data_IF_273785154778
#
_entry.id   IF_273785154778
#
_cell.length_a   1.000
_cell.length_b   1.000
_cell.length_c   1.000
_cell.angle_alpha   90.00
_cell.angle_beta   90.00
_cell.angle_gamma   90.00
#
_symmetry.space_group_name_H-M   'P 1'
#
loop_
_entity.id
_entity.type
_entity.pdbx_description
1 polymer ?
#
# COMPACT_ATOMS: atom_id res chain seq x y z
N UNK A 1 54.51 19.21 3.31
CA UNK A 1 53.65 17.92 2.44
C UNK A 1 53.06 17.30 3.86
N UNK A 2 52.74 17.85 5.35
CA UNK A 2 51.79 16.88 5.75
C UNK A 2 50.13 17.60 6.41
N UNK A 3 49.85 19.13 5.75
CA UNK A 3 49.17 19.60 5.53
C UNK A 3 47.88 18.97 4.62
N UNK A 4 48.47 18.80 3.29
CA UNK A 4 47.43 18.58 2.92
C UNK A 4 46.58 17.18 2.44
N UNK A 5 47.27 16.27 2.92
CA UNK A 5 46.98 14.97 3.77
C UNK A 5 45.97 15.01 4.82
N UNK A 6 45.69 16.53 5.33
CA UNK A 6 44.62 16.55 6.61
C UNK A 6 43.35 16.91 5.64
N UNK A 7 43.61 17.71 5.14
CA UNK A 7 42.18 18.19 4.46
C UNK A 7 41.60 16.74 3.28
N UNK A 8 41.98 15.97 2.49
CA UNK A 8 41.15 14.88 2.09
C UNK A 8 39.98 13.90 2.97
N UNK A 9 40.28 14.28 4.32
CA UNK A 9 39.81 12.67 5.18
C UNK A 9 38.56 13.89 5.73
N UNK A 10 38.44 15.40 5.46
CA UNK A 10 37.26 15.77 6.33
C UNK A 10 36.24 15.80 5.27
N UNK A 11 35.94 15.54 4.16
CA UNK A 11 35.12 15.48 3.16
C UNK A 11 34.30 14.23 3.55
N UNK A 12 35.15 13.12 3.56
CA UNK A 12 34.02 11.90 4.06
C UNK A 12 32.83 12.00 4.78
N UNK A 13 32.61 13.17 5.71
CA UNK A 13 31.73 12.37 6.86
C UNK A 13 29.95 13.60 6.49
N UNK A 14 29.93 13.80 5.01
CA UNK A 14 28.72 14.04 4.84
C UNK A 14 27.72 13.03 4.18
N UNK A 15 27.61 11.87 4.58
CA UNK A 15 26.41 11.43 4.42
C UNK A 15 24.88 11.92 4.57
N UNK A 16 24.65 12.39 3.68
CA UNK A 16 22.50 12.79 3.82
C UNK A 16 22.12 11.03 4.38
N UNK A 17 21.97 11.17 5.60
CA UNK A 17 21.13 10.06 5.66
C UNK A 17 19.57 10.59 5.81
N UNK A 18 18.95 10.17 4.60
CA UNK A 18 17.47 10.67 4.28
C UNK A 18 16.85 9.25 5.25
N UNK A 19 16.36 9.93 6.39
CA UNK A 19 15.79 8.98 7.34
C UNK A 19 14.21 9.06 6.65
N UNK A 20 13.93 7.69 6.59
CA UNK A 20 12.73 7.21 6.01
C UNK A 20 11.22 7.95 6.56
N UNK A 21 10.46 8.27 6.44
CA UNK A 21 9.60 8.86 7.18
C UNK A 21 8.78 7.48 7.61
N UNK A 22 8.15 6.47 7.16
CA UNK A 22 7.77 5.24 7.60
C UNK A 22 8.69 4.10 7.82
N UNK A 23 8.60 3.11 8.71
CA UNK A 23 9.76 2.01 9.03
C UNK A 23 8.67 1.03 7.86
N UNK A 24 10.10 0.90 7.26
CA UNK A 24 9.69 -0.76 6.12
C UNK A 24 8.85 -1.48 6.46
N UNK A 25 9.32 -2.13 7.93
CA UNK A 25 9.16 -3.41 8.47
C UNK A 25 7.43 -3.42 8.19
N UNK A 26 6.96 -2.18 9.19
CA UNK A 26 5.64 -2.20 9.27
C UNK A 26 4.86 -2.20 7.91
N UNK A 27 5.42 -1.16 7.46
CA UNK A 27 4.83 -0.81 5.92
C UNK A 27 4.74 -2.32 5.04
N UNK A 28 5.74 -3.55 4.89
CA UNK A 28 5.56 -4.06 4.38
C UNK A 28 4.28 -5.44 4.99
N UNK A 29 4.37 -5.13 6.62
CA UNK A 29 3.32 -6.15 7.10
C UNK A 29 2.23 -5.10 6.52
N UNK A 30 1.90 -4.15 6.29
CA UNK A 30 0.70 -3.53 5.82
C UNK A 30 0.31 -3.79 4.29
N UNK A 31 1.43 -3.73 3.26
CA UNK A 31 1.15 -4.14 2.06
C UNK A 31 0.22 -5.54 1.96
N UNK A 32 1.42 -6.53 2.74
CA UNK A 32 1.16 -7.91 2.53
C UNK A 32 -0.08 -8.08 2.74
N UNK A 33 -1.32 -7.71 3.89
CA UNK A 33 -2.36 -7.58 4.19
C UNK A 33 -3.59 -6.91 3.04
N UNK A 34 -2.81 -5.65 2.71
CA UNK A 34 -3.62 -5.14 2.14
C UNK A 34 -3.63 -6.12 0.87
N UNK A 35 -2.38 -6.62 0.58
CA UNK A 35 -2.89 -7.33 -0.32
C UNK A 35 -4.13 -8.67 -0.55
N UNK A 36 -3.97 -9.35 0.47
CA UNK A 36 -4.23 -10.63 0.77
C UNK A 36 -5.89 -10.21 1.03
N UNK A 37 -5.97 -8.83 1.27
CA UNK A 37 -7.46 -8.10 1.25
C UNK A 37 -8.04 -8.01 -0.28
N UNK A 38 -7.49 -7.51 -0.59
CA UNK A 38 -7.34 -7.30 -2.24
C UNK A 38 -7.58 -8.41 -3.06
N UNK A 39 -7.05 -9.45 -2.70
CA UNK A 39 -7.07 -10.67 -3.48
C UNK A 39 -8.20 -11.42 -2.81
N UNK A 40 -8.54 -11.34 -1.42
CA UNK A 40 -9.88 -12.06 -1.39
C UNK A 40 -11.07 -11.11 -2.23
N UNK A 41 -11.19 -10.08 -1.88
CA UNK A 41 -11.83 -8.83 -3.02
C UNK A 41 -11.93 -9.61 -4.39
N UNK A 42 -10.92 -9.49 -5.21
CA UNK A 42 -10.80 -10.48 -6.59
C UNK A 42 -11.62 -11.44 -6.55
N UNK A 43 -10.65 -12.46 -5.97
CA UNK A 43 -11.40 -13.95 -5.82
C UNK A 43 -13.03 -14.03 -5.67
N UNK A 44 -13.58 -13.08 -5.16
CA UNK A 44 -15.08 -12.89 -4.26
C UNK A 44 -15.63 -12.06 -5.61
N UNK A 45 -15.19 -11.41 -6.62
CA UNK A 45 -15.62 -10.63 -7.37
C UNK A 45 -15.86 -12.00 -8.46
N UNK A 46 -14.75 -12.63 -9.04
CA UNK A 46 -14.60 -13.69 -10.24
C UNK A 46 -15.09 -14.87 -9.88
N UNK A 47 -15.37 -15.35 -8.74
CA UNK A 47 -15.98 -17.02 -8.23
C UNK A 47 -17.35 -16.34 -7.00
N UNK A 48 -17.28 -15.50 -6.59
CA UNK A 48 -18.63 -15.30 -5.74
C UNK A 48 -20.10 -15.13 -6.47
N UNK A 49 -21.25 -15.12 -5.48
CA UNK A 49 -22.28 -14.81 -5.89
C UNK A 49 -22.78 -13.26 -5.76
N UNK A 50 -22.22 -12.68 -6.42
CA UNK A 50 -21.96 -10.89 -6.14
C UNK A 50 -23.13 -10.07 -6.99
N UNK A 51 -24.03 -10.92 -8.03
CA UNK A 51 -25.04 -10.13 -8.42
C UNK A 51 -26.18 -9.58 -7.54
N UNK A 52 -26.25 -8.23 -7.60
CA UNK A 52 -26.84 -7.52 -6.76
C UNK A 52 -26.65 -6.69 -5.27
N UNK A 53 -25.21 -7.29 -5.27
CA UNK A 53 -24.63 -6.93 -3.92
C UNK A 53 -24.34 -5.36 -3.99
N UNK A 54 -24.03 -4.51 -3.22
CA UNK A 54 -23.01 -3.39 -3.22
C UNK A 54 -21.25 -3.86 -2.86
N UNK A 55 -21.18 -2.69 -3.40
CA UNK A 55 -19.23 -2.93 -2.93
C UNK A 55 -18.87 -3.44 -1.18
N UNK A 56 -19.70 -2.42 -0.68
CA UNK A 56 -19.68 -2.72 0.78
C UNK A 56 -20.23 -4.07 1.23
N UNK A 57 -21.06 -4.87 0.39
CA UNK A 57 -21.59 -6.02 1.28
C UNK A 57 -20.32 -7.12 0.43
N UNK A 58 -20.06 -6.86 -0.84
CA UNK A 58 -19.23 -8.08 -1.77
C UNK A 58 -17.22 -7.62 -0.61
N UNK A 59 -17.47 -6.35 -0.23
CA UNK A 59 -15.98 -6.56 0.40
C UNK A 59 -16.07 -6.91 2.01
N UNK A 60 -17.07 -7.12 2.78
CA UNK A 60 -17.70 -7.98 4.09
C UNK A 60 -18.28 -8.98 3.59
N UNK A 61 -18.37 -9.74 2.56
CA UNK A 61 -18.68 -11.15 2.23
C UNK A 61 -17.10 -11.35 1.93
N UNK A 62 -16.23 -11.59 1.01
CA UNK A 62 -14.76 -11.89 0.61
C UNK A 62 -13.85 -11.77 2.05
N UNK A 63 -13.92 -10.47 2.94
CA UNK A 63 -12.84 -10.16 4.31
C UNK A 63 -13.64 -11.15 5.50
N UNK A 64 -15.00 -11.82 5.05
CA UNK A 64 -15.38 -12.29 6.35
C UNK A 64 -14.41 -13.26 7.52
N UNK A 65 -14.12 -14.56 6.65
CA UNK A 65 -13.03 -15.23 6.82
C UNK A 65 -11.79 -15.01 7.88
N UNK A 66 -11.18 -13.62 6.95
CA UNK A 66 -10.06 -13.03 7.47
C UNK A 66 -10.60 -11.35 8.22
N UNK A 67 -11.55 -11.52 8.73
CA UNK A 67 -12.20 -9.95 9.64
C UNK A 67 -10.71 -9.49 10.59
N UNK A 68 -10.14 -10.54 10.88
CA UNK A 68 -8.95 -10.52 11.96
C UNK A 68 -8.12 -9.38 11.17
N UNK A 69 -7.54 -9.61 10.18
CA UNK A 69 -6.66 -9.30 9.23
C UNK A 69 -6.81 -7.72 9.12
N UNK A 70 -8.38 -7.52 8.37
CA UNK A 70 -8.99 -6.00 8.69
C UNK A 70 -8.75 -5.35 9.76
N UNK A 71 -8.90 -5.88 10.67
CA UNK A 71 -8.95 -5.35 12.13
C UNK A 71 -7.27 -4.90 12.63
N UNK A 72 -6.40 -5.09 12.05
CA UNK A 72 -4.92 -5.07 12.62
C UNK A 72 -4.58 -4.22 11.27
N UNK A 73 -4.97 -3.58 10.11
CA UNK A 73 -4.68 -2.80 9.53
C UNK A 73 -4.57 -1.01 10.29
N UNK A 74 -4.93 -0.95 11.01
CA UNK A 74 -5.34 0.49 11.52
C UNK A 74 -4.35 0.65 13.17
N UNK A 75 -4.49 -1.03 13.36
CA UNK A 75 -3.20 -0.86 14.41
C UNK A 75 -1.59 -0.78 13.88
N UNK A 76 -1.65 -1.47 12.80
CA UNK A 76 -0.70 -1.32 12.22
C UNK A 76 -0.37 0.41 11.33
N UNK A 77 -1.06 0.99 10.96
CA UNK A 77 -1.00 2.57 10.40
C UNK A 77 -0.72 3.11 11.69
N UNK A 78 -1.11 3.20 12.78
CA UNK A 78 -0.49 3.78 14.10
C UNK A 78 0.80 3.40 14.46
N UNK A 79 0.81 2.08 14.10
CA UNK A 79 2.60 2.02 14.57
C UNK A 79 3.59 2.55 13.67
N UNK A 80 2.76 2.56 12.43
CA UNK A 80 4.06 3.04 11.24
C UNK A 80 3.79 4.74 11.34
N UNK A 81 2.86 5.10 12.42
CA UNK A 81 3.00 6.73 12.37
C UNK A 81 2.65 7.52 11.34
N UNK A 82 1.73 6.56 10.52
CA UNK A 82 0.46 7.22 9.52
C UNK A 82 -0.78 8.00 10.15
N UNK A 83 -0.75 9.24 10.28
CA UNK A 83 -1.28 10.72 10.90
C UNK A 83 -2.73 10.37 10.60
N UNK A 84 -3.19 10.41 9.29
CA UNK A 84 -4.24 10.91 8.74
C UNK A 84 -4.64 9.30 7.87
N UNK A 85 -5.22 7.95 8.46
CA UNK A 85 -4.68 6.87 7.86
C UNK A 85 -6.90 6.95 7.02
N UNK A 86 -6.08 6.35 5.56
CA UNK A 86 -7.73 6.00 4.89
C UNK A 86 -7.63 5.10 3.51
N UNK A 87 -8.17 4.54 3.97
CA UNK A 87 -8.60 3.22 2.61
C UNK A 87 -9.37 3.83 1.28
N UNK A 88 -9.17 3.95 0.32
CA UNK A 88 -9.95 4.01 -0.86
C UNK A 88 -9.85 2.56 -1.58
N UNK A 89 -11.10 2.18 -2.26
CA UNK A 89 -11.20 1.30 -3.06
C UNK A 89 -12.28 1.38 -4.32
N UNK A 90 -11.36 1.40 -5.80
CA UNK A 90 -12.61 1.64 -6.43
C UNK A 90 -12.33 0.05 -7.04
N UNK A 91 -14.15 -0.67 -7.55
CA UNK A 91 -14.09 -1.46 -8.65
C UNK A 91 -14.35 -1.02 -9.86
N UNK A 92 -13.43 -1.71 -10.72
CA UNK A 92 -12.73 -1.57 -12.12
C UNK A 92 -13.11 -2.66 -12.76
N UNK A 93 -14.53 -2.84 -13.09
CA UNK A 93 -15.11 -4.36 -13.71
C UNK A 93 -15.50 -5.04 -12.79
N UNK A 94 -14.32 -6.24 -12.81
CA UNK A 94 -14.71 -7.86 -12.34
C UNK A 94 -13.27 -8.00 -11.42
N UNK A 95 -12.38 -6.71 -11.15
CA UNK A 95 -11.42 -6.19 -10.50
C UNK A 95 -11.70 -4.86 -9.43
N UNK A 96 -11.21 -5.34 -8.39
CA UNK A 96 -11.12 -4.23 -7.42
C UNK A 96 -9.44 -3.38 -7.12
N UNK A 97 -9.12 -2.39 -7.30
CA UNK A 97 -8.05 -1.83 -6.48
C UNK A 97 -8.24 -0.69 -5.46
N UNK A 98 -7.27 -1.29 -4.36
CA UNK A 98 -6.97 -0.37 -3.00
C UNK A 98 -5.87 0.22 -3.17
N UNK A 99 -6.10 1.55 -2.28
CA UNK A 99 -5.21 2.48 -1.72
C UNK A 99 -5.50 2.76 -0.07
N UNK A 100 -4.22 2.52 0.26
CA UNK A 100 -3.96 3.57 1.70
C UNK A 100 -3.02 4.13 1.42
N UNK A 101 -3.71 5.46 2.32
CA UNK A 101 -2.97 6.98 2.43
C UNK A 101 -2.71 7.63 3.94
N UNK A 102 -1.90 8.09 3.80
CA UNK A 102 -1.58 9.06 4.80
C UNK A 102 -2.12 10.99 4.40
N UNK A 103 -3.56 10.94 4.47
CA UNK A 103 -4.07 12.22 4.28
C UNK A 103 -4.34 12.04 2.86
N UNK A 104 -3.49 13.34 1.95
CA UNK A 104 -3.69 13.41 1.11
C UNK A 104 -2.45 12.71 -0.07
N UNK A 105 -1.47 11.97 0.76
CA UNK A 105 -0.38 11.24 0.15
C UNK A 105 -0.59 9.63 0.20
N UNK A 106 -0.87 9.13 -1.22
CA UNK A 106 -0.39 7.72 -1.53
C UNK A 106 0.30 6.99 -0.78
N UNK A 107 0.30 6.21 -0.19
CA UNK A 107 0.92 4.86 0.48
C UNK A 107 1.49 4.03 -0.17
N UNK A 108 0.27 3.20 -0.74
CA UNK A 108 0.14 1.82 -1.62
C UNK A 108 -0.98 1.44 -1.91
N UNK A 109 -1.03 0.97 -3.49
CA UNK A 109 -1.93 0.61 -3.93
C UNK A 109 -1.55 -1.24 -4.72
N UNK A 110 -2.87 -1.96 -4.43
CA UNK A 110 -2.57 -3.04 -5.12
C UNK A 110 -4.50 -3.55 -5.87
N UNK A 111 -4.36 -4.35 -7.09
CA UNK A 111 -5.24 -5.00 -7.59
C UNK A 111 -5.84 -5.95 -7.40
N UNK A 112 -5.02 -7.13 -6.56
CA UNK A 112 -5.77 -8.37 -6.04
C UNK A 112 -5.27 -9.35 -6.90
N UNK A 113 -5.24 -9.15 -8.45
CA UNK A 113 -5.61 -10.30 -9.17
C UNK A 113 -3.59 -11.45 -9.17
N UNK A 114 -2.69 -10.34 -9.03
CA UNK A 114 -1.64 -11.16 -9.00
C UNK A 114 -0.66 -11.54 -7.80
N UNK A 115 0.34 -12.61 -7.86
CA UNK A 115 0.97 -13.05 -6.65
C UNK A 115 2.03 -11.83 -6.03
N UNK A 116 2.31 -10.59 -6.91
CA UNK A 116 3.29 -9.66 -6.71
C UNK A 116 2.30 -8.34 -5.55
N UNK A 117 2.80 -8.00 -5.34
CA UNK A 117 2.04 -6.29 -4.47
C UNK A 117 2.81 -5.35 -5.60
N UNK A 118 1.49 -4.55 -5.97
CA UNK A 118 1.29 -3.78 -7.44
C UNK A 118 2.39 -2.58 -7.47
N UNK A 119 2.26 -1.80 -6.15
CA UNK A 119 2.68 -0.50 -5.78
C UNK A 119 2.81 0.34 -4.89
N UNK A 120 4.38 0.36 -4.53
CA UNK A 120 5.18 1.07 -3.30
C UNK A 120 5.13 2.69 -3.56
N UNK A 121 4.97 3.22 -2.82
CA UNK A 121 4.83 4.71 -2.44
C UNK A 121 5.69 5.54 -1.47
N UNK A 122 5.42 4.71 -0.24
CA UNK A 122 6.38 5.15 0.93
C UNK A 122 7.59 5.57 1.29
N UNK A 123 8.57 4.88 0.24
CA UNK A 123 9.69 5.66 0.06
C UNK A 123 9.90 6.94 -0.53
N UNK A 124 8.47 7.45 -1.80
CA UNK A 124 8.90 8.43 -2.57
C UNK A 124 7.73 9.24 -2.36
N UNK A 125 7.52 10.09 -1.35
CA UNK A 125 5.98 10.82 -0.99
C UNK A 125 5.90 11.56 -1.36
N UNK A 126 4.41 11.55 -2.35
CA UNK A 126 3.98 12.81 -3.54
C UNK A 126 2.99 13.53 -3.12
N UNK A 127 2.85 14.30 -2.35
CA UNK A 127 1.64 15.68 -2.14
C UNK A 127 0.66 15.32 -3.09
N UNK A 128 -0.90 15.17 -2.44
CA UNK A 128 -1.84 15.28 -3.08
C UNK A 128 -1.89 14.23 -4.22
N UNK A 129 -1.29 12.77 -3.74
CA UNK A 129 -1.23 11.32 -4.60
C UNK A 129 -2.41 10.83 -4.47
N UNK A 130 -2.89 10.85 -3.12
CA UNK A 130 -3.87 10.18 -2.44
C UNK A 130 -5.14 9.52 -3.42
N UNK A 131 -5.06 8.83 -4.50
CA UNK A 131 -5.81 8.58 -5.44
C UNK A 131 -5.73 7.35 -6.12
N UNK A 132 -6.39 6.78 -6.77
CA UNK A 132 -6.54 5.43 -7.16
C UNK A 132 -6.08 5.71 -8.51
N UNK A 133 -4.98 5.15 -9.07
CA UNK A 133 -4.07 5.45 -10.39
C UNK A 133 -3.50 3.79 -11.17
N UNK A 134 -3.68 3.04 -10.28
CA UNK A 134 -3.62 0.95 -11.51
C UNK A 134 -5.25 0.98 -12.13
N UNK A 135 -5.05 0.93 -13.33
CA UNK A 135 -5.47 -0.01 -14.23
C UNK A 135 -5.70 -1.36 -14.05
N UNK A 136 -6.55 -1.76 -13.50
CA UNK A 136 -6.66 -3.14 -13.47
C UNK A 136 -6.76 -3.77 -14.47
N UNK A 137 -7.11 -3.62 -15.80
CA UNK A 137 -7.44 -3.94 -17.03
C UNK A 137 -5.96 -4.12 -17.44
N UNK A 138 -4.88 -3.24 -17.18
CA UNK A 138 -3.69 -3.80 -17.46
C UNK A 138 -2.94 -4.65 -17.47
N UNK A 139 -3.23 -4.38 -15.86
CA UNK A 139 -2.33 -5.40 -14.63
C UNK A 139 -2.79 -6.83 -14.26
N UNK A 140 -4.57 -6.66 -14.36
CA UNK A 140 -4.90 -8.40 -14.36
C UNK A 140 -5.32 -9.12 -15.22
N UNK A 141 -4.38 -8.50 -16.51
CA UNK A 141 -4.63 -9.02 -18.38
C UNK A 141 -3.76 -10.39 -18.09
N UNK A 142 -4.80 -11.75 -17.69
CA UNK A 142 -4.11 -13.02 -17.75
C UNK A 142 -5.33 -13.68 -18.55
#
# INVERSE_FOLDING_TARGET
>A
MKLLTTIALILTLTSCTTQAKYSDEIMYDIASILKDITQAIDGELKFGDTAGLTSHEIIDNATRSNADKLAKLPKLAKAAEISDYRILSEFQEDNVVMLICDGDIALMEDAGCNAAFDKSYWDTLQPNSCSIKLDAAEICSN
#
